data_IF_389342388895
#
_entry.id   IF_389342388895
#
_cell.length_a   1.000
_cell.length_b   1.000
_cell.length_c   1.000
_cell.angle_alpha   90.00
_cell.angle_beta   90.00
_cell.angle_gamma   90.00
#
_symmetry.space_group_name_H-M   'P 1'
#
loop_
_entity.id
_entity.type
_entity.pdbx_description
1 polymer ?
#
# COMPACT_ATOMS: atom_id res chain seq x y z
N UNK A 1 13.31 16.73 57.34
CA UNK A 1 12.23 18.25 57.20
C UNK A 1 12.87 19.19 56.14
N UNK A 2 12.81 19.90 55.50
CA UNK A 2 12.91 20.82 54.71
C UNK A 2 12.02 20.87 53.98
N UNK A 3 10.61 21.94 53.78
CA UNK A 3 9.94 22.55 52.73
C UNK A 3 10.50 23.23 52.51
N UNK A 4 10.64 23.49 50.90
CA UNK A 4 10.37 24.81 50.11
C UNK A 4 9.72 24.70 49.29
N UNK A 5 8.64 25.52 49.13
CA UNK A 5 7.63 26.01 48.66
C UNK A 5 8.80 27.14 47.41
N UNK A 6 8.16 27.23 46.60
CA UNK A 6 7.84 28.02 45.80
C UNK A 6 7.91 28.69 44.20
N UNK A 7 6.33 29.12 43.83
CA UNK A 7 7.28 29.97 42.96
C UNK A 7 6.80 29.48 41.17
N UNK A 8 5.72 29.50 40.79
CA UNK A 8 4.75 29.49 39.16
C UNK A 8 5.51 30.70 38.92
N UNK A 9 6.38 30.49 37.67
CA UNK A 9 6.46 32.07 36.51
C UNK A 9 6.35 31.17 35.20
N UNK A 10 4.59 31.06 34.59
CA UNK A 10 4.22 30.78 33.16
C UNK A 10 4.98 32.16 32.53
N UNK A 11 5.86 31.22 31.42
CA UNK A 11 5.91 32.28 30.32
C UNK A 11 5.87 32.01 28.70
N UNK A 12 4.71 32.43 28.68
CA UNK A 12 4.06 32.57 27.18
C UNK A 12 5.13 33.53 26.34
N UNK A 13 5.90 33.09 25.29
CA UNK A 13 6.75 33.84 24.16
C UNK A 13 5.98 33.28 23.01
N UNK A 14 5.24 34.28 22.42
CA UNK A 14 4.48 34.31 20.81
C UNK A 14 5.53 35.31 20.20
N UNK A 15 6.13 34.28 19.15
CA UNK A 15 7.15 35.15 18.37
C UNK A 15 5.70 35.11 17.03
N UNK A 16 5.51 35.81 16.58
CA UNK A 16 5.32 35.21 14.84
C UNK A 16 6.31 36.28 14.36
N UNK A 17 6.47 35.74 13.44
CA UNK A 17 7.03 36.51 12.30
C UNK A 17 6.67 36.00 11.05
N UNK A 18 6.04 37.17 10.32
CA UNK A 18 5.34 37.02 8.83
C UNK A 18 6.76 37.45 7.77
N UNK A 19 6.65 36.58 6.78
CA UNK A 19 7.36 36.97 5.66
C UNK A 19 6.98 36.72 4.22
N UNK A 20 6.89 38.18 4.18
CA UNK A 20 5.84 37.98 2.58
C UNK A 20 6.33 37.54 1.43
N UNK A 21 5.48 36.97 0.57
CA UNK A 21 5.65 36.33 -0.90
C UNK A 21 6.79 37.45 -1.49
N UNK A 22 7.34 36.09 -2.64
CA UNK A 22 7.47 37.55 -3.46
C UNK A 22 7.51 36.57 -5.35
N UNK A 23 6.41 36.57 -5.73
CA UNK A 23 6.13 35.80 -6.77
C UNK A 23 6.76 36.43 -7.67
N UNK A 24 7.77 36.16 -8.88
CA UNK A 24 8.35 36.27 -9.59
C UNK A 24 8.07 35.10 -10.85
N UNK A 25 7.41 35.90 -11.81
CA UNK A 25 6.98 35.49 -13.38
C UNK A 25 7.85 35.84 -14.07
N UNK A 26 8.66 34.56 -14.77
CA UNK A 26 9.83 34.73 -15.80
C UNK A 26 8.92 34.25 -16.80
N UNK A 27 8.21 35.37 -18.02
CA UNK A 27 7.82 35.06 -19.42
C UNK A 27 9.16 35.05 -20.53
N UNK A 28 9.19 34.07 -21.72
CA UNK A 28 9.64 34.04 -23.08
C UNK A 28 10.49 33.58 -23.55
N UNK A 29 10.10 32.59 -24.60
CA UNK A 29 10.44 31.91 -25.30
C UNK A 29 11.03 32.66 -26.97
N UNK A 30 11.49 32.52 -27.91
CA UNK A 30 12.02 30.86 -28.48
C UNK A 30 13.56 31.12 -29.19
N UNK A 31 14.33 30.04 -29.17
CA UNK A 31 14.96 29.99 -30.51
C UNK A 31 15.11 28.49 -30.43
N UNK A 32 14.65 28.52 -32.14
CA UNK A 32 15.30 27.18 -32.77
C UNK A 32 16.86 27.58 -33.60
N UNK A 33 17.22 26.13 -33.78
CA UNK A 33 18.03 25.54 -35.05
C UNK A 33 17.98 24.58 -35.38
N UNK A 34 17.68 24.78 -37.02
CA UNK A 34 17.77 23.61 -37.71
C UNK A 34 18.59 23.93 -38.44
N UNK A 35 19.80 23.32 -39.10
CA UNK A 35 20.34 23.15 -40.14
C UNK A 35 20.90 21.81 -40.14
N UNK A 36 20.65 20.54 -40.76
CA UNK A 36 21.00 20.14 -42.47
C UNK A 36 21.90 19.80 -42.61
N UNK A 37 22.32 18.84 -43.01
CA UNK A 37 21.84 18.75 -44.16
C UNK A 37 22.64 16.91 -44.64
N UNK A 38 21.79 15.79 -45.72
CA UNK A 38 22.16 15.21 -46.89
C UNK A 38 22.80 14.00 -46.77
N UNK A 39 22.73 12.92 -47.03
CA UNK A 39 22.29 12.12 -48.08
C UNK A 39 22.14 10.66 -48.63
N UNK A 40 21.40 10.31 -48.93
CA UNK A 40 21.21 9.10 -49.72
C UNK A 40 21.69 8.01 -50.35
N UNK A 41 21.25 6.85 -50.41
CA UNK A 41 20.32 6.26 -51.58
C UNK A 41 19.77 4.73 -51.12
N UNK A 42 18.19 4.82 -51.40
CA UNK A 42 17.74 3.58 -51.83
C UNK A 42 18.76 2.67 -52.80
N UNK A 43 17.81 1.92 -53.29
CA UNK A 43 16.86 1.19 -53.50
C UNK A 43 15.88 -0.58 -53.91
N UNK A 44 14.49 -0.30 -53.69
CA UNK A 44 13.75 -1.23 -54.79
C UNK A 44 13.39 -2.64 -55.12
N UNK A 45 12.78 -3.87 -54.68
CA UNK A 45 11.54 -3.51 -55.24
C UNK A 45 10.45 -5.05 -54.89
N UNK A 46 9.34 -4.98 -54.60
CA UNK A 46 8.14 -6.21 -54.91
C UNK A 46 8.67 -7.32 -54.91
N UNK A 47 7.48 -8.32 -54.59
CA UNK A 47 6.08 -8.42 -55.15
C UNK A 47 5.31 -9.57 -54.24
N UNK A 48 4.21 -8.85 -53.82
CA UNK A 48 2.71 -9.19 -54.36
C UNK A 48 2.28 -10.47 -53.21
N UNK A 49 1.04 -9.99 -53.28
CA UNK A 49 -0.34 -11.20 -52.42
C UNK A 49 -0.59 -12.25 -52.67
N UNK A 50 -1.60 -12.81 -52.21
CA UNK A 50 -3.74 -12.37 -52.28
C UNK A 50 -4.09 -12.87 -51.07
N UNK A 51 -5.33 -11.61 -51.03
CA UNK A 51 -6.27 -12.15 -50.49
C UNK A 51 -7.00 -13.27 -49.50
N UNK A 52 -7.34 -13.48 -48.49
CA UNK A 52 -8.94 -13.63 -47.79
C UNK A 52 -10.27 -12.69 -47.98
N UNK A 53 -11.17 -12.90 -48.97
CA UNK A 53 -12.22 -11.73 -48.71
C UNK A 53 -13.08 -13.15 -47.43
N UNK A 54 -14.49 -12.57 -47.18
CA UNK A 54 -15.91 -13.13 -46.86
C UNK A 54 -16.48 -11.91 -46.22
N UNK A 55 -17.58 -11.18 -46.93
CA UNK A 55 -18.49 -10.07 -46.52
C UNK A 55 -19.17 -10.79 -45.52
N UNK A 56 -19.67 -10.05 -44.37
CA UNK A 56 -21.16 -9.67 -43.87
C UNK A 56 -21.30 -8.65 -42.95
N UNK A 57 -22.87 -8.46 -43.34
CA UNK A 57 -23.20 -7.50 -43.30
C UNK A 57 -23.79 -6.98 -41.78
N UNK A 58 -24.96 -5.82 -41.73
CA UNK A 58 -26.01 -5.23 -41.07
C UNK A 58 -26.16 -4.79 -40.18
N UNK A 59 -26.77 -3.36 -39.75
CA UNK A 59 -27.19 -2.89 -39.02
C UNK A 59 -27.77 -2.73 -37.25
N UNK A 60 -27.59 -1.77 -37.11
CA UNK A 60 -28.05 -0.58 -36.08
C UNK A 60 -29.31 -0.76 -35.43
N UNK A 61 -29.81 -1.05 -34.44
CA UNK A 61 -30.99 0.05 -33.95
C UNK A 61 -31.22 -0.49 -32.13
N UNK A 62 -31.03 0.82 -31.37
CA UNK A 62 -31.86 0.64 -30.64
C UNK A 62 -33.04 0.18 -29.78
N UNK A 63 -33.34 0.13 -28.83
CA UNK A 63 -33.82 0.60 -27.78
C UNK A 63 -34.01 -0.37 -26.50
N UNK A 64 -34.31 0.20 -25.36
CA UNK A 64 -34.32 0.19 -23.40
C UNK A 64 -35.51 -1.24 -23.81
N UNK A 65 -34.97 -1.65 -22.54
CA UNK A 65 -36.21 -2.18 -21.18
C UNK A 65 -35.76 -2.14 -19.96
N UNK A 66 -36.37 -1.12 -19.14
CA UNK A 66 -36.16 -1.63 -17.66
C UNK A 66 -36.88 -2.11 -17.48
N UNK A 67 -37.23 -2.79 -16.23
CA UNK A 67 -37.58 -3.57 -15.48
C UNK A 67 -37.18 -3.12 -13.91
N UNK A 68 -37.63 -2.12 -12.90
CA UNK A 68 -37.90 -2.02 -11.63
C UNK A 68 -38.61 -3.24 -10.82
N UNK A 69 -38.00 -3.12 -9.70
CA UNK A 69 -38.49 -3.46 -8.37
C UNK A 69 -39.24 -4.91 -8.10
N UNK A 70 -38.32 -5.71 -7.13
CA UNK A 70 -38.41 -6.22 -6.34
C UNK A 70 -37.78 -6.50 -5.12
N UNK A 71 -37.81 -6.08 -3.57
CA UNK A 71 -37.47 -6.46 -2.39
C UNK A 71 -36.30 -7.54 -2.14
N UNK A 72 -34.87 -7.05 -1.90
CA UNK A 72 -34.47 -7.82 -0.91
C UNK A 72 -33.49 -6.72 -0.06
N UNK A 73 -33.62 -6.98 1.11
CA UNK A 73 -32.95 -6.77 2.13
C UNK A 73 -31.86 -6.87 2.18
N UNK A 74 -30.74 -6.26 2.13
CA UNK A 74 -29.28 -6.79 2.47
C UNK A 74 -29.41 -7.43 3.60
N UNK A 75 -29.49 -8.74 3.79
CA UNK A 75 -28.85 -9.54 5.11
C UNK A 75 -27.73 -8.98 5.32
N UNK A 76 -27.81 -8.54 6.57
CA UNK A 76 -26.30 -8.35 7.49
C UNK A 76 -25.47 -9.52 7.12
N UNK A 77 -24.44 -9.00 6.12
CA UNK A 77 -23.45 -9.47 5.88
C UNK A 77 -22.79 -9.68 7.62
N UNK A 78 -23.01 -10.74 8.35
CA UNK A 78 -21.96 -11.33 9.14
C UNK A 78 -20.49 -11.77 8.31
N UNK A 79 -19.90 -10.75 8.20
CA UNK A 79 -18.44 -10.18 8.25
C UNK A 79 -17.39 -10.57 8.91
N UNK A 80 -17.94 -12.12 9.15
CA UNK A 80 -16.75 -13.28 9.46
C UNK A 80 -15.99 -13.06 8.63
N UNK A 81 -14.92 -12.45 8.54
CA UNK A 81 -13.40 -11.97 7.69
C UNK A 81 -12.78 -13.67 8.05
N UNK A 82 -12.72 -14.21 7.00
CA UNK A 82 -12.14 -15.32 7.27
C UNK A 82 -10.70 -15.19 7.63
N UNK A 83 -10.51 -15.53 8.72
CA UNK A 83 -8.82 -14.85 8.96
C UNK A 83 -8.05 -16.04 8.17
N UNK A 84 -7.72 -15.42 6.34
CA UNK A 84 -6.59 -16.03 5.92
C UNK A 84 -5.21 -15.93 6.57
N UNK A 85 -4.77 -16.75 6.76
CA UNK A 85 -3.18 -16.80 7.61
C UNK A 85 -2.46 -16.22 6.47
N UNK A 86 -1.95 -15.00 6.90
CA UNK A 86 -1.34 -14.33 5.77
C UNK A 86 0.43 -15.28 6.04
N UNK A 87 0.99 -14.74 5.04
CA UNK A 87 2.71 -15.31 4.84
C UNK A 87 3.45 -13.96 5.42
N UNK A 88 4.37 -14.77 5.77
CA UNK A 88 5.54 -13.53 6.52
C UNK A 88 6.79 -13.23 5.04
N UNK A 89 6.87 -12.10 4.67
CA UNK A 89 7.53 -11.44 4.06
C UNK A 89 8.82 -11.25 4.14
N UNK A 90 9.37 -12.00 5.08
CA UNK A 90 10.90 -12.03 5.32
C UNK A 90 11.21 -13.56 5.88
N UNK A 91 10.32 -14.22 5.74
CA UNK A 91 10.34 -16.09 6.08
C UNK A 91 9.27 -16.46 5.01
N UNK A 92 9.70 -16.59 3.60
CA UNK A 92 8.78 -17.17 2.46
C UNK A 92 9.80 -18.01 1.50
N UNK A 93 9.29 -18.85 0.89
CA UNK A 93 10.01 -19.44 -0.21
C UNK A 93 9.34 -18.95 -1.78
N UNK A 94 10.11 -19.25 -2.67
CA UNK A 94 9.43 -18.99 -3.97
C UNK A 94 8.10 -19.61 -3.96
N UNK A 95 8.06 -20.92 -3.63
CA UNK A 95 6.91 -21.97 -4.17
C UNK A 95 6.00 -21.14 -3.11
N UNK A 96 5.93 -21.08 -1.28
CA UNK A 96 4.71 -20.47 -0.86
C UNK A 96 4.17 -19.27 -1.49
N UNK A 97 4.72 -18.37 -2.28
CA UNK A 97 4.27 -17.25 -2.85
C UNK A 97 3.65 -17.69 -4.03
N UNK A 98 3.96 -18.23 -4.85
CA UNK A 98 3.58 -18.69 -5.96
C UNK A 98 2.04 -19.76 -5.75
N UNK A 99 2.04 -20.23 -4.66
CA UNK A 99 0.85 -21.22 -4.22
C UNK A 99 0.41 -20.52 -3.14
N UNK A 100 0.25 -19.29 -2.75
CA UNK A 100 -0.61 -18.64 -2.08
C UNK A 100 -1.09 -17.08 -2.93
N UNK A 101 -0.39 -16.77 -3.33
CA UNK A 101 -1.02 -15.43 -3.99
C UNK A 101 -1.35 -15.78 -5.53
N UNK A 102 -2.68 -15.54 -5.69
CA UNK A 102 -2.89 -15.72 -6.88
C UNK A 102 -2.21 -14.66 -8.12
N UNK A 103 -2.16 -15.55 -9.31
CA UNK A 103 -1.67 -15.10 -10.91
C UNK A 103 -0.37 -14.01 -10.45
N UNK A 104 0.23 -14.74 -9.31
CA UNK A 104 1.87 -14.58 -9.27
C UNK A 104 3.01 -15.05 -10.20
N UNK A 105 3.20 -14.60 -10.45
CA UNK A 105 4.70 -15.00 -11.35
C UNK A 105 6.02 -14.88 -11.29
N UNK A 106 7.13 -15.63 -11.39
CA UNK A 106 8.63 -15.57 -11.21
C UNK A 106 9.06 -14.33 -11.24
N UNK A 107 8.60 -13.47 -12.21
CA UNK A 107 9.13 -12.07 -12.19
C UNK A 107 8.65 -11.35 -10.81
N UNK A 108 7.58 -11.29 -10.44
CA UNK A 108 7.09 -10.58 -9.05
C UNK A 108 8.06 -11.36 -8.00
N UNK A 109 8.36 -12.92 -7.63
CA UNK A 109 8.85 -13.45 -6.78
C UNK A 109 10.31 -12.90 -6.35
N UNK A 110 11.10 -12.51 -7.96
CA UNK A 110 12.17 -12.05 -7.49
C UNK A 110 12.47 -10.29 -7.24
N UNK A 111 11.29 -9.78 -7.19
CA UNK A 111 11.02 -8.66 -6.08
C UNK A 111 10.58 -8.61 -5.07
N UNK A 112 9.87 -9.81 -4.81
CA UNK A 112 9.75 -9.77 -3.30
C UNK A 112 11.24 -10.20 -2.59
N UNK A 113 11.38 -10.89 -2.96
CA UNK A 113 12.67 -10.93 -2.40
C UNK A 113 14.55 -10.29 -2.65
N UNK A 114 14.55 -9.03 -3.68
CA UNK A 114 14.98 -8.19 -3.49
C UNK A 114 15.19 -6.94 -2.37
N UNK A 115 13.93 -7.12 -1.85
CA UNK A 115 14.04 -6.18 -0.82
C UNK A 115 13.82 -6.26 0.18
N UNK A 116 13.90 -7.82 0.62
CA UNK A 116 14.69 -8.39 2.03
C UNK A 116 15.56 -8.04 3.05
N UNK A 117 15.36 -8.13 4.29
CA UNK A 117 14.35 -7.95 4.80
C UNK A 117 13.59 -6.74 4.76
N UNK A 118 12.13 -6.53 4.67
CA UNK A 118 11.19 -5.68 4.53
C UNK A 118 11.04 -5.55 6.42
N UNK A 119 11.23 -3.71 6.56
CA UNK A 119 11.04 -3.69 7.85
C UNK A 119 9.70 -2.42 8.16
N UNK A 120 9.08 -2.55 7.69
CA UNK A 120 7.79 -1.75 7.17
C UNK A 120 6.71 -2.30 6.15
N UNK A 121 5.58 -2.57 6.16
CA UNK A 121 4.45 -2.75 5.16
C UNK A 121 3.88 -1.33 4.31
N UNK A 122 4.99 -0.27 4.50
CA UNK A 122 4.94 0.94 3.68
C UNK A 122 6.07 0.44 2.46
N UNK A 123 6.67 0.04 3.66
CA UNK A 123 8.11 -0.21 2.52
C UNK A 123 7.59 -0.88 1.23
N UNK A 124 7.51 -2.23 1.71
CA UNK A 124 6.46 -3.20 0.72
C UNK A 124 5.51 -2.60 -0.29
N UNK A 125 4.63 -1.27 0.36
CA UNK A 125 3.90 -0.63 -0.98
C UNK A 125 4.78 0.34 -1.88
N UNK A 126 6.23 0.62 -1.36
CA UNK A 126 6.58 1.64 -2.55
C UNK A 126 7.25 0.69 -3.24
N UNK A 127 7.83 -0.44 -2.61
CA UNK A 127 8.74 -0.91 -3.57
C UNK A 127 8.13 -1.75 -4.68
N UNK A 128 6.67 -2.37 -4.40
CA UNK A 128 6.17 -3.22 -5.20
C UNK A 128 5.13 -2.53 -6.23
N UNK A 129 4.98 -1.35 -5.24
CA UNK A 129 4.14 -0.41 -6.17
C UNK A 129 4.91 0.24 -7.66
N UNK A 130 6.45 -0.01 -7.46
CA UNK A 130 7.45 0.07 -8.84
C UNK A 130 6.76 -0.74 -9.73
N UNK A 131 6.25 -2.03 -9.99
CA UNK A 131 6.00 -2.96 -11.10
C UNK A 131 4.72 -3.15 -10.85
N UNK A 132 3.74 -2.71 -10.10
CA UNK A 132 2.55 -2.95 -10.36
C UNK A 132 1.44 -1.69 -9.86
N UNK A 133 0.43 -1.64 -10.39
CA UNK A 133 -0.68 -0.45 -9.55
C UNK A 133 -0.97 -0.71 -7.88
N UNK A 134 -1.70 0.11 -8.01
CA UNK A 134 -2.33 0.26 -6.26
C UNK A 134 -3.08 -0.92 -5.99
N UNK A 135 -3.50 -1.08 -6.88
CA UNK A 135 -4.74 -2.24 -6.85
C UNK A 135 -4.69 -3.38 -6.02
N UNK A 136 -2.96 -3.94 -7.46
CA UNK A 136 -2.33 -5.23 -7.15
C UNK A 136 -1.81 -4.85 -6.13
N UNK A 137 -1.00 -4.01 -6.04
CA UNK A 137 -0.40 -4.01 -4.35
C UNK A 137 -1.65 -4.29 -3.17
N UNK A 138 -2.34 -3.41 -3.40
CA UNK A 138 -3.39 -4.07 -2.52
C UNK A 138 -3.80 -5.40 -2.50
N UNK A 139 -3.96 -6.44 -3.23
CA UNK A 139 -4.27 -7.56 -3.60
C UNK A 139 -3.07 -8.17 -2.60
N UNK A 140 -2.08 -8.08 -3.04
CA UNK A 140 -0.92 -9.00 -2.72
C UNK A 140 -1.11 -8.95 -1.04
N UNK A 141 -0.93 -7.44 -0.21
CA UNK A 141 -1.20 -7.35 0.98
C UNK A 141 -1.96 -8.09 1.79
N UNK A 142 -3.00 -8.73 1.03
CA UNK A 142 -4.01 -10.00 1.39
C UNK A 142 -3.50 -10.67 1.82
N UNK A 143 -2.69 -11.33 1.35
CA UNK A 143 -1.57 -12.78 1.46
C UNK A 143 -0.39 -12.57 2.44
N UNK A 144 0.30 -11.81 2.36
CA UNK A 144 1.40 -11.22 2.89
C UNK A 144 1.27 -10.33 4.10
N UNK A 145 2.04 -10.56 5.25
CA UNK A 145 2.72 -9.42 6.19
C UNK A 145 4.16 -9.19 6.26
N UNK A 146 4.77 -8.04 6.91
CA UNK A 146 5.76 -7.55 7.59
C UNK A 146 6.10 -8.32 9.06
N UNK A 147 6.82 -8.37 9.58
CA UNK A 147 6.76 -8.97 11.00
C UNK A 147 6.65 -7.73 12.09
N UNK A 148 5.87 -7.93 13.04
CA UNK A 148 6.30 -6.81 13.94
C UNK A 148 7.14 -6.57 14.79
N UNK A 149 8.13 -5.75 14.49
CA UNK A 149 9.30 -5.61 15.81
C UNK A 149 7.96 -4.66 17.08
N UNK A 150 7.65 -4.97 18.19
CA UNK A 150 6.68 -4.88 19.34
C UNK A 150 7.67 -3.01 19.12
N UNK A 151 8.77 -2.47 19.74
CA UNK A 151 9.60 -1.70 19.73
C UNK A 151 9.42 -0.58 18.62
N UNK A 152 10.15 -1.05 16.86
CA UNK A 152 10.36 -0.25 16.26
C UNK A 152 9.52 -0.18 14.71
N UNK A 153 8.41 -1.14 14.66
CA UNK A 153 7.78 -1.10 13.63
C UNK A 153 6.49 0.04 13.58
N UNK A 154 6.64 0.45 12.60
CA UNK A 154 5.51 1.91 12.10
C UNK A 154 4.07 1.30 12.29
N UNK A 155 3.07 2.54 12.87
CA UNK A 155 1.69 2.57 13.20
C UNK A 155 0.82 1.74 11.85
N UNK A 156 1.60 1.36 10.56
CA UNK A 156 0.38 1.00 9.25
C UNK A 156 1.31 -0.27 9.26
N UNK A 157 2.28 -1.13 10.04
CA UNK A 157 3.03 -2.18 10.17
C UNK A 157 2.33 -2.77 11.35
N UNK A 158 1.83 -2.04 12.46
CA UNK A 158 1.05 -2.37 13.10
C UNK A 158 -0.37 -2.72 12.98
N UNK A 159 -0.90 -2.42 12.60
CA UNK A 159 -2.79 -2.32 11.59
C UNK A 159 -2.24 -3.22 10.70
N UNK A 160 -1.67 -4.14 10.38
CA UNK A 160 -1.58 -5.83 9.93
C UNK A 160 -2.18 -6.57 11.34
N UNK A 161 -2.08 -6.72 12.28
CA UNK A 161 -2.83 -7.06 13.22
C UNK A 161 -4.32 -6.86 12.98
N UNK A 162 -4.99 -8.24 12.79
CA UNK A 162 -6.66 -7.92 12.57
C UNK A 162 -7.27 -7.41 13.98
N UNK A 163 -7.82 -6.19 13.97
CA UNK A 163 -8.66 -6.22 15.11
C UNK A 163 -8.18 -4.65 15.23
N UNK A 164 -6.98 -4.41 14.79
CA UNK A 164 -6.21 -3.22 15.29
C UNK A 164 -6.25 -1.75 14.22
N UNK A 165 -6.54 -0.79 14.38
CA UNK A 165 -6.95 0.58 14.10
C UNK A 165 -5.90 1.29 14.20
N UNK A 166 -6.02 2.63 13.63
CA UNK A 166 -4.98 3.59 13.47
C UNK A 166 -4.93 4.06 15.25
N UNK A 167 -5.74 4.36 15.82
CA UNK A 167 -5.95 4.75 17.55
C UNK A 167 -5.37 3.86 18.27
N UNK A 168 -5.73 2.28 18.34
CA UNK A 168 -4.85 1.31 18.94
C UNK A 168 -3.38 0.95 18.67
N UNK A 169 -2.89 1.17 17.37
CA UNK A 169 -1.84 1.10 16.90
C UNK A 169 -0.81 2.60 17.38
N UNK A 170 -1.04 3.52 17.14
CA UNK A 170 -0.86 4.83 18.20
C UNK A 170 -0.27 4.44 19.46
N UNK A 171 -1.91 4.01 19.79
CA UNK A 171 -1.65 3.99 21.63
C UNK A 171 -0.65 2.88 21.84
N UNK A 172 -0.48 1.97 21.26
CA UNK A 172 0.58 0.87 21.35
C UNK A 172 2.35 1.82 21.47
N UNK A 173 2.01 2.02 20.09
CA UNK A 173 3.18 2.79 19.74
C UNK A 173 3.81 3.90 21.21
N UNK A 174 2.74 4.76 22.09
CA UNK A 174 2.96 5.51 22.93
C UNK A 174 3.48 4.67 23.89
N UNK A 175 3.01 3.90 24.29
CA UNK A 175 3.28 2.75 25.15
C UNK A 175 4.58 2.32 25.27
N UNK A 176 5.46 2.58 24.43
CA UNK A 176 7.06 1.73 24.32
C UNK A 176 7.80 2.64 25.34
N UNK A 177 8.64 1.88 25.84
CA UNK A 177 9.65 0.26 25.23
C UNK A 177 8.81 -0.65 25.80
N UNK A 178 8.60 -1.92 25.25
CA UNK A 178 7.72 -2.93 26.03
C UNK A 178 9.22 -4.22 26.41
N UNK A 179 8.88 -4.49 27.70
CA UNK A 179 9.87 -5.32 27.84
C UNK A 179 9.98 -7.04 27.38
N UNK A 180 8.72 -7.21 26.63
CA UNK A 180 8.65 -8.60 26.50
C UNK A 180 6.93 -8.92 25.90
N UNK A 181 7.09 -9.62 25.13
CA UNK A 181 6.04 -10.09 23.80
C UNK A 181 4.54 -9.98 24.71
N UNK A 182 4.51 -10.69 25.95
CA UNK A 182 3.57 -10.75 26.96
C UNK A 182 2.99 -9.17 27.54
N UNK A 183 3.92 -8.54 27.61
CA UNK A 183 3.59 -6.83 27.87
C UNK A 183 3.02 -6.71 26.72
N UNK A 184 3.55 -6.28 25.51
CA UNK A 184 3.25 -5.81 24.02
C UNK A 184 1.49 -6.70 23.95
N UNK A 185 1.28 -7.93 24.37
CA UNK A 185 -0.12 -8.03 24.54
C UNK A 185 -1.19 -7.83 24.85
N UNK A 186 -0.46 -7.89 26.40
CA UNK A 186 -1.18 -7.14 27.62
C UNK A 186 -2.05 -5.13 27.00
N UNK A 187 -1.02 -4.92 26.45
CA UNK A 187 -1.44 -3.54 26.00
C UNK A 187 -2.50 -3.19 24.67
N UNK A 188 -2.26 -4.46 23.94
CA UNK A 188 -2.77 -4.92 22.94
C UNK A 188 -4.55 -4.87 23.49
N UNK A 189 -4.48 -6.06 24.04
CA UNK A 189 -5.88 -6.36 24.55
C UNK A 189 -6.54 -5.36 25.18
N UNK A 190 -6.01 -4.03 26.11
CA UNK A 190 -6.28 -3.13 26.36
C UNK A 190 -7.07 -2.16 25.07
N UNK A 191 -5.98 -1.78 24.48
CA UNK A 191 -6.47 -0.51 23.19
C UNK A 191 -7.23 -1.37 22.01
N UNK A 192 -6.95 -2.91 21.80
CA UNK A 192 -8.05 -3.32 20.65
C UNK A 192 -8.24 -4.80 21.08
N UNK A 193 -10.04 -4.53 21.62
CA UNK A 193 -10.46 -5.43 22.09
C UNK A 193 -11.06 -6.58 21.39
N UNK A 194 -11.18 -5.83 20.10
CA UNK A 194 -11.58 -6.93 19.49
C UNK A 194 -10.46 -8.14 18.33
N UNK A 195 -9.30 -7.52 18.90
CA UNK A 195 -7.65 -8.46 18.30
C UNK A 195 -7.53 -9.55 19.01
N UNK A 196 -7.55 -10.67 18.53
CA UNK A 196 -7.35 -11.45 18.91
C UNK A 196 -5.44 -11.93 19.35
N UNK A 197 -5.60 -11.95 20.78
CA UNK A 197 -3.71 -12.12 21.18
C UNK A 197 -3.01 -13.18 20.25
N UNK A 198 -4.39 -14.72 19.95
CA UNK A 198 -2.69 -15.54 19.67
C UNK A 198 -3.07 -15.28 18.38
N UNK A 199 -4.19 -14.72 17.24
CA UNK A 199 -3.45 -14.17 15.61
C UNK A 199 -2.47 -13.51 15.93
N UNK A 200 -2.91 -12.07 17.04
CA UNK A 200 -1.28 -11.44 16.77
C UNK A 200 -0.27 -11.66 17.19
N UNK A 201 0.00 -12.38 18.04
CA UNK A 201 1.35 -13.51 18.45
C UNK A 201 1.88 -13.89 16.83
N UNK A 202 1.05 -14.38 15.72
CA UNK A 202 1.78 -14.83 14.54
C UNK A 202 2.05 -13.68 13.85
N UNK A 203 2.02 -12.33 14.21
CA UNK A 203 2.73 -11.45 13.15
C UNK A 203 3.92 -10.59 13.79
N UNK A 204 4.17 -11.13 14.96
CA UNK A 204 5.43 -10.64 15.54
C UNK A 204 6.87 -11.45 15.34
N UNK A 205 7.91 -10.14 15.30
CA UNK A 205 9.22 -10.59 15.12
C UNK A 205 9.46 -11.34 16.04
N UNK A 206 9.76 -12.75 15.71
CA UNK A 206 10.77 -13.22 16.97
C UNK A 206 10.08 -14.33 17.22
N UNK A 207 8.76 -14.66 16.99
CA UNK A 207 7.77 -15.63 17.21
C UNK A 207 8.11 -17.38 16.83
#
# INVERSE_FOLDING_TARGET
MFRRQLLVILSALIIGVIVAGCTATQTAAPAANADASTATEEPAAAEASPVGDESSTSEEATTVETPAETGAEPAAADNEATVMTKINLNDMTAEELEATIPDFGSRMVREFFEYQPYVSILQFRQEIGKYVDDAQVAQYEEYVYVPIDINESDAATIEQIPGVDATAAQALIDARTYGSTDAFLSKLAEVAPDADPAVATAYLAGN
#
